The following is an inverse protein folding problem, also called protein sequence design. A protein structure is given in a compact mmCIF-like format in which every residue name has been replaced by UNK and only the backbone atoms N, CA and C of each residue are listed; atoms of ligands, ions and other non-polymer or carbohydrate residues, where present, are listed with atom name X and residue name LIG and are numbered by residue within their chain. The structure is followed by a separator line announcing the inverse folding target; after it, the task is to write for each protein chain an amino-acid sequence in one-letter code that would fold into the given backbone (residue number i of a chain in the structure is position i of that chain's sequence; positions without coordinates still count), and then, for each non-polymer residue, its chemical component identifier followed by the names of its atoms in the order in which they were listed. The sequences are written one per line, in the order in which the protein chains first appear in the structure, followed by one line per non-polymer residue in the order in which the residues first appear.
data_IF_458431863745
#
_entry.id   IF_458431863745
#
_cell.length_a   1.000
_cell.length_b   1.000
_cell.length_c   1.000
_cell.angle_alpha   90.00
_cell.angle_beta   90.00
_cell.angle_gamma   90.00
#
_symmetry.space_group_name_H-M   'P 1'
#
loop_
_entity.id
_entity.type
_entity.pdbx_description
1 polymer ?
#
# COMPACT_ATOMS: atom_id res chain seq x y z
N UNK A 1 14.83 -7.88 4.91
CA UNK A 1 13.83 -7.94 5.75
C UNK A 1 12.39 -8.77 5.43
N UNK A 2 12.18 -8.29 4.05
CA UNK A 2 10.82 -8.69 3.63
C UNK A 2 11.04 -10.63 3.70
N UNK A 3 12.01 -11.01 3.55
CA UNK A 3 12.25 -12.75 3.16
C UNK A 3 11.91 -12.91 4.80
N UNK A 4 12.67 -12.40 6.04
CA UNK A 4 12.29 -12.65 7.31
C UNK A 4 10.93 -12.26 7.88
N UNK A 5 10.58 -11.08 7.54
CA UNK A 5 9.05 -11.01 7.65
C UNK A 5 8.06 -12.14 7.37
N UNK A 6 8.52 -12.57 5.85
CA UNK A 6 7.12 -13.86 5.54
C UNK A 6 7.18 -15.12 6.15
N UNK A 7 8.72 -14.94 7.29
CA UNK A 7 8.59 -15.95 8.52
C UNK A 7 7.99 -15.61 9.59
N UNK A 8 7.10 -14.70 9.65
CA UNK A 8 6.09 -14.23 10.70
C UNK A 8 4.60 -14.19 10.51
N UNK A 9 3.92 -13.63 11.32
CA UNK A 9 2.39 -13.37 11.40
C UNK A 9 1.80 -12.20 9.64
N UNK A 10 3.07 -11.84 8.92
CA UNK A 10 3.12 -11.41 8.04
C UNK A 10 3.38 -11.92 6.49
N UNK A 11 3.42 -13.54 7.13
CA UNK A 11 3.53 -14.33 5.62
C UNK A 11 2.23 -14.35 5.13
N UNK A 12 2.69 -14.21 3.70
CA UNK A 12 1.49 -13.50 2.71
C UNK A 12 1.66 -13.72 1.23
N UNK A 13 1.80 -13.88 0.05
CA UNK A 13 2.13 -13.98 -0.91
C UNK A 13 2.70 -12.83 -1.78
N UNK A 14 1.61 -11.69 -1.27
CA UNK A 14 2.12 -10.18 -1.42
C UNK A 14 3.73 -9.82 -0.68
N UNK A 15 4.24 -10.46 0.48
CA UNK A 15 4.96 -10.33 0.89
C UNK A 15 6.25 -11.13 0.42
N UNK A 16 5.90 -12.26 0.14
CA UNK A 16 7.03 -13.39 -1.07
C UNK A 16 6.92 -12.96 -1.82
N UNK A 17 6.55 -12.47 -3.25
CA UNK A 17 6.78 -11.69 -4.06
C UNK A 17 7.44 -10.31 -4.34
N UNK A 18 7.31 -9.55 -3.64
CA UNK A 18 7.97 -8.30 -2.85
C UNK A 18 9.09 -8.75 -2.44
N UNK A 19 9.57 -9.82 -2.28
CA UNK A 19 10.87 -10.03 -1.12
C UNK A 19 11.83 -10.15 -2.60
N UNK A 20 11.22 -11.00 -3.69
CA UNK A 20 11.52 -11.59 -4.92
C UNK A 20 11.75 -10.58 -5.80
N UNK A 21 10.87 -9.49 -5.78
CA UNK A 21 10.62 -8.20 -6.98
C UNK A 21 12.43 -7.24 -6.20
N UNK A 22 12.37 -7.40 -5.44
CA UNK A 22 13.89 -6.29 -4.68
C UNK A 22 14.91 -6.97 -4.99
N UNK A 23 15.05 -8.33 -5.30
CA UNK A 23 16.39 -8.98 -5.53
C UNK A 23 16.43 -9.35 -7.26
N UNK A 24 15.22 -9.06 -7.52
CA UNK A 24 15.47 -9.53 -9.41
C UNK A 24 16.38 -8.63 -9.97
N UNK A 25 17.52 -8.80 -10.91
CA UNK A 25 18.21 -8.07 -11.60
C UNK A 25 17.35 -8.09 -13.07
N UNK A 26 18.48 -7.03 -13.75
CA UNK A 26 18.07 -7.36 -15.01
C UNK A 26 19.26 -7.15 -15.65
N UNK A 27 19.04 -7.56 -17.47
CA UNK A 27 20.20 -7.80 -18.19
C UNK A 27 21.24 -7.13 -17.73
N UNK A 28 21.61 -6.07 -17.64
CA UNK A 28 22.85 -5.76 -16.90
C UNK A 28 23.30 -5.75 -16.21
N UNK A 29 22.68 -6.66 -15.11
CA UNK A 29 23.18 -7.09 -13.77
C UNK A 29 22.97 -6.11 -12.70
N UNK A 30 21.99 -5.02 -13.01
CA UNK A 30 21.93 -4.35 -11.53
C UNK A 30 20.14 -4.65 -11.22
N UNK A 31 19.98 -4.02 -10.23
CA UNK A 31 17.92 -3.98 -9.47
C UNK A 31 16.89 -3.71 -10.87
N UNK A 32 16.44 -4.66 -10.72
CA UNK A 32 15.36 -3.78 -11.83
C UNK A 32 14.15 -2.46 -10.99
N UNK A 33 14.19 -2.85 -10.45
CA UNK A 33 12.75 -1.97 -9.44
C UNK A 33 13.12 -0.78 -9.49
N UNK A 34 14.24 -0.13 -9.72
CA UNK A 34 14.75 1.04 -9.95
C UNK A 34 14.34 1.94 -11.01
N UNK A 35 14.34 1.19 -11.90
CA UNK A 35 14.10 1.64 -13.52
C UNK A 35 12.81 1.69 -13.73
N UNK A 36 11.97 0.77 -12.86
CA UNK A 36 10.33 0.93 -13.21
C UNK A 36 10.00 2.57 -13.16
N UNK A 37 9.04 3.07 -13.81
CA UNK A 37 8.42 3.98 -13.97
C UNK A 37 7.30 4.10 -12.52
N UNK A 38 7.31 5.12 -11.77
CA UNK A 38 7.01 4.88 -10.59
C UNK A 38 5.49 5.69 -11.26
N UNK A 39 4.75 5.26 -11.67
CA UNK A 39 3.14 5.34 -12.13
C UNK A 39 2.27 4.01 -12.03
N UNK A 40 1.10 4.30 -11.45
CA UNK A 40 0.65 2.61 -10.92
C UNK A 40 -0.45 2.79 -11.97
N UNK A 41 -0.83 1.59 -12.47
CA UNK A 41 -2.32 2.04 -13.41
C UNK A 41 -3.60 1.03 -12.83
N UNK A 42 -4.88 1.24 -12.83
CA UNK A 42 -5.62 0.62 -12.04
C UNK A 42 -6.90 0.10 -13.26
N UNK A 43 -7.28 -0.88 -13.33
CA UNK A 43 -8.27 -1.27 -14.09
C UNK A 43 -9.65 -1.02 -13.47
N UNK A 44 -9.81 -0.30 -12.10
CA UNK A 44 -11.10 0.01 -11.59
C UNK A 44 -11.99 -0.32 -10.45
N UNK A 45 -11.61 -2.07 -10.53
CA UNK A 45 -12.42 -3.10 -9.02
C UNK A 45 -11.71 -2.01 -7.91
N UNK A 46 -10.79 -1.49 -7.59
CA UNK A 46 -10.16 -0.82 -6.16
C UNK A 46 -11.11 0.71 -6.40
N UNK A 47 -11.55 1.56 -7.13
CA UNK A 47 -12.55 2.69 -7.15
C UNK A 47 -13.35 2.16 -6.98
N UNK A 48 -14.22 1.13 -7.69
CA UNK A 48 -15.47 0.61 -7.37
C UNK A 48 -15.70 0.41 -5.44
N UNK A 49 -14.74 -0.56 -4.93
CA UNK A 49 -15.06 -0.61 -3.50
C UNK A 49 -14.83 1.06 -2.61
N UNK A 50 -13.86 1.56 -3.17
CA UNK A 50 -13.95 3.40 -2.32
C UNK A 50 -15.37 4.37 -2.75
N UNK A 51 -16.12 3.93 -4.41
CA UNK A 51 -17.47 4.59 -4.24
C UNK A 51 -18.39 3.42 -3.29
N UNK A 52 -18.59 2.66 -3.43
CA UNK A 52 -19.62 1.70 -2.76
C UNK A 52 -19.34 2.11 -1.09
N UNK A 53 -18.14 2.30 -0.87
CA UNK A 53 -17.35 2.60 0.54
C UNK A 53 -18.41 4.21 1.05
N UNK A 54 -18.15 5.39 0.27
CA UNK A 54 -19.09 6.38 -0.09
C UNK A 54 -20.56 6.05 0.39
N UNK A 55 -20.89 5.07 -0.61
CA UNK A 55 -22.42 4.68 -0.66
C UNK A 55 -23.18 4.67 0.47
N UNK A 56 -22.52 3.39 0.63
CA UNK A 56 -23.33 2.57 1.96
C UNK A 56 -22.52 3.34 3.12
N UNK A 57 -22.04 4.51 3.30
CA UNK A 57 -21.22 5.45 4.24
C UNK A 57 -20.76 4.63 5.03
N UNK A 58 -19.77 3.85 4.83
CA UNK A 58 -19.04 2.77 5.52
C UNK A 58 -17.16 3.49 5.38
N UNK A 59 -16.46 3.80 6.38
CA UNK A 59 -15.54 4.36 6.75
C UNK A 59 -14.25 3.60 6.08
N UNK A 60 -13.90 2.84 4.76
CA UNK A 60 -13.24 2.49 3.94
C UNK A 60 -12.10 3.12 3.94
N UNK A 61 -11.13 3.65 4.35
CA UNK A 61 -10.12 5.04 4.43
C UNK A 61 -9.31 4.50 3.79
N UNK A 62 -8.40 3.18 4.04
CA UNK A 62 -7.04 2.58 4.00
C UNK A 62 -7.57 2.11 2.11
N UNK A 63 -8.49 1.54 1.96
CA UNK A 63 -8.56 1.48 0.55
C UNK A 63 -8.89 2.58 -0.35
N UNK A 64 -9.29 3.56 0.04
CA UNK A 64 -9.61 5.14 -0.45
C UNK A 64 -8.01 5.47 -0.68
N UNK A 65 -7.33 5.20 0.31
CA UNK A 65 -5.69 6.55 0.52
C UNK A 65 -5.06 5.16 -0.74
N UNK A 66 -5.55 4.06 -1.04
CA UNK A 66 -4.43 3.27 -1.97
C UNK A 66 -4.83 3.53 -3.51
N UNK A 67 -6.52 3.93 -3.64
CA UNK A 67 -6.55 4.53 -4.70
C UNK A 67 -6.46 5.97 -5.09
N UNK A 68 -6.42 6.68 -4.11
CA UNK A 68 -5.55 7.98 -4.21
C UNK A 68 -3.98 8.29 -4.55
N UNK A 69 -3.27 7.09 -4.21
CA UNK A 69 -1.94 6.99 -3.94
C UNK A 69 -1.42 6.63 -5.65
N UNK A 70 -2.53 5.79 -6.12
CA UNK A 70 -2.30 5.80 -7.67
C UNK A 70 -2.31 6.81 -8.41
N UNK A 71 -3.70 7.24 -8.14
CA UNK A 71 -3.89 8.08 -8.97
C UNK A 71 -2.98 9.81 -8.83
N UNK A 72 -2.09 10.15 -7.79
CA UNK A 72 -1.08 10.77 -7.59
C UNK A 72 0.43 10.08 -8.13
N UNK A 73 0.48 8.72 -8.03
CA UNK A 73 1.51 8.41 -8.68
C UNK A 73 1.49 9.00 -10.28
N UNK A 74 0.38 8.87 -11.03
CA UNK A 74 0.39 8.98 -12.74
C UNK A 74 0.26 10.46 -12.47
N UNK A 75 0.14 11.07 -11.91
CA UNK A 75 0.56 12.42 -12.15
C UNK A 75 2.35 12.83 -11.72
N UNK A 76 2.89 12.19 -12.89
CA UNK A 76 4.05 11.96 -12.62
C UNK A 76 4.66 13.40 -13.24
N UNK A 77 4.60 13.91 -14.42
CA UNK A 77 4.94 15.33 -14.31
C UNK A 77 5.08 16.67 -13.72
N UNK A 78 3.49 16.46 -13.15
CA UNK A 78 3.50 17.64 -11.97
C UNK A 78 3.96 16.97 -11.00
N UNK A 79 4.44 16.11 -10.49
CA UNK A 79 5.30 16.00 -9.27
C UNK A 79 6.51 16.31 -9.48
N UNK A 80 6.99 15.82 -10.83
CA UNK A 80 8.42 16.24 -11.30
C UNK A 80 8.39 18.19 -10.51
N UNK A 81 7.95 18.45 -11.44
CA UNK A 81 7.84 20.04 -11.58
C UNK A 81 7.73 20.69 -9.99
N UNK A 82 6.54 20.10 -9.61
CA UNK A 82 6.64 20.35 -7.89
C UNK A 82 7.90 20.14 -7.21
N UNK A 83 8.29 19.14 -7.17
CA UNK A 83 9.86 19.17 -6.38
C UNK A 83 11.13 20.23 -6.73
N UNK A 84 10.51 20.75 -7.89
CA UNK A 84 11.75 21.76 -7.92
C UNK A 84 11.30 23.21 -7.57
N UNK A 85 10.05 23.39 -6.95
CA UNK A 85 9.69 24.35 -6.47
C UNK A 85 9.62 23.88 -4.49
N UNK A 86 9.08 23.03 -4.33
CA UNK A 86 8.55 22.60 -3.04
C UNK A 86 10.02 22.19 -2.23
N UNK A 87 10.37 22.32 -1.34
CA UNK A 87 11.74 21.97 -0.20
C UNK A 87 10.64 21.31 0.63
N UNK A 88 11.22 19.79 0.61
CA UNK A 88 11.11 19.23 2.03
C UNK A 88 11.90 19.40 3.36
N UNK A 89 11.61 18.95 4.64
CA UNK A 89 12.84 18.92 5.76
C UNK A 89 14.36 18.34 5.30
N UNK A 90 15.43 19.19 5.51
CA UNK A 90 16.56 19.07 4.98
C UNK A 90 17.56 18.70 6.41
N UNK A 91 18.60 17.52 5.88
CA UNK A 91 19.02 17.40 6.81
C UNK A 91 19.20 16.28 7.81
N UNK A 92 18.02 15.50 7.69
CA UNK A 92 16.90 14.51 8.63
C UNK A 92 18.26 13.44 7.97
N UNK A 93 19.07 12.95 9.02
CA UNK A 93 19.64 11.64 9.60
C UNK A 93 18.91 10.80 10.12
N UNK A 94 18.77 9.48 10.33
CA UNK A 94 18.41 8.54 11.19
C UNK A 94 19.53 8.12 12.14
N UNK A 95 19.56 8.08 13.01
CA UNK A 95 20.53 7.80 14.23
C UNK A 95 20.19 7.05 15.33
N UNK A 96 19.04 6.23 15.39
CA UNK A 96 18.61 5.52 15.74
C UNK A 96 18.82 4.14 15.96
N UNK A 97 18.64 3.30 16.36
CA UNK A 97 18.40 1.56 16.37
C UNK A 97 18.02 1.06 14.69
N UNK A 98 18.32 0.74 13.93
CA UNK A 98 18.29 0.24 12.85
C UNK A 98 17.29 -1.15 13.17
N UNK A 99 17.54 -2.42 13.58
CA UNK A 99 16.87 -3.17 14.13
C UNK A 99 15.55 -2.66 15.09
N UNK A 100 15.83 -2.13 16.00
CA UNK A 100 14.41 -1.73 16.04
C UNK A 100 13.02 -1.09 15.37
N UNK A 101 14.10 0.13 15.13
CA UNK A 101 13.01 0.53 13.97
C UNK A 101 12.25 -0.70 12.65
N UNK A 102 12.83 -1.40 12.49
CA UNK A 102 12.67 -1.83 11.30
C UNK A 102 11.59 -3.31 11.85
N UNK A 103 11.61 -3.20 12.70
CA UNK A 103 10.70 -4.13 14.04
C UNK A 103 9.50 -3.39 14.02
N UNK A 104 9.51 -1.84 14.30
CA UNK A 104 8.84 -1.65 14.28
C UNK A 104 7.63 -1.21 13.16
N UNK A 105 8.72 -0.95 12.16
CA UNK A 105 7.86 -0.62 10.61
C UNK A 105 7.08 -2.09 10.62
N UNK A 106 7.61 -3.26 10.91
CA UNK A 106 6.79 -4.67 10.42
C UNK A 106 5.61 -4.62 11.62
N UNK A 107 5.83 -3.88 12.60
CA UNK A 107 4.17 -3.68 13.48
C UNK A 107 3.35 -3.23 12.78
N UNK A 108 3.80 -2.08 12.46
CA UNK A 108 2.73 -1.07 11.70
C UNK A 108 2.28 -1.32 10.60
N UNK A 109 3.11 -2.26 9.86
CA UNK A 109 2.66 -2.80 8.59
C UNK A 109 1.35 -3.97 8.89
N UNK A 110 1.85 -4.99 10.08
CA UNK A 110 0.28 -5.47 10.39
C UNK A 110 -0.67 -4.83 10.87
N UNK A 111 -0.52 -4.46 12.14
CA UNK A 111 -1.46 -3.40 12.21
C UNK A 111 -2.38 -2.59 11.53
N UNK A 112 -1.55 -1.72 10.30
CA UNK A 112 -2.13 -1.91 9.29
C UNK A 112 -3.28 -2.27 8.26
N UNK A 113 -2.62 -3.54 8.01
CA UNK A 113 -3.51 -4.60 7.40
C UNK A 113 -4.58 -5.19 8.02
N UNK A 114 -4.45 -5.56 9.55
CA UNK A 114 -5.47 -5.49 10.28
C UNK A 114 -6.74 -4.43 10.48
N UNK A 115 -6.02 -3.30 10.41
CA UNK A 115 -7.55 -2.01 9.96
C UNK A 115 -7.84 -2.69 8.60
N UNK A 116 -7.32 -2.38 7.56
CA UNK A 116 -7.56 -2.19 6.06
C UNK A 116 -8.43 -3.81 5.76
N UNK A 117 -8.53 -4.89 6.59
CA UNK A 117 -9.03 -5.87 6.81
C UNK A 117 -10.63 -5.68 7.52
N UNK A 118 -10.43 -5.03 8.53
CA UNK A 118 -11.73 -4.82 9.32
C UNK A 118 -12.37 -3.84 8.48
N UNK A 119 -12.08 -2.59 7.93
CA UNK A 119 -12.92 -1.98 7.41
C UNK A 119 -13.48 -2.72 5.80
N UNK A 120 -12.58 -3.51 4.68
CA UNK A 120 -13.32 -4.08 4.26
C UNK A 120 -14.80 -5.30 4.76
N UNK A 121 -14.49 -5.86 5.90
CA UNK A 121 -15.54 -6.72 6.08
C UNK A 121 -16.69 -5.81 6.55
N UNK A 122 -16.71 -4.65 7.41
CA UNK A 122 -17.41 -3.39 7.91
C UNK A 122 -18.36 -3.07 6.81
N UNK A 123 -17.38 -2.88 5.18
CA UNK A 123 -18.53 -2.78 4.15
C UNK A 123 -18.98 -4.22 3.76
N UNK A 124 -18.87 -5.18 3.60
CA UNK A 124 -19.48 -6.43 3.35
C UNK A 124 -20.46 -6.59 4.25
N UNK A 125 -20.32 -6.61 5.90
CA UNK A 125 -21.58 -6.48 6.58
C UNK A 125 -22.55 -5.24 6.33
N UNK A 126 -22.32 -4.13 6.12
CA UNK A 126 -23.15 -3.31 5.44
C UNK A 126 -23.75 -3.72 4.31
N UNK A 127 -23.59 -4.06 3.27
CA UNK A 127 -23.64 -4.52 1.77
C UNK A 127 -25.06 -5.68 2.06
N UNK A 128 -24.23 -6.02 2.95
CA UNK A 128 -25.12 -8.11 3.37
C UNK A 128 -26.30 -7.13 3.79
N UNK A 129 -26.36 -6.05 4.92
CA UNK A 129 -28.17 -5.79 5.29
C UNK A 129 -29.03 -4.77 3.92
N UNK A 130 -28.17 -4.33 3.23
CA UNK A 130 -28.46 -3.06 1.64
C UNK A 130 -29.31 -4.06 1.06
N UNK A 131 -28.48 -5.51 0.75
CA UNK A 131 -29.20 -6.19 -0.48
C UNK A 131 -29.49 -7.56 0.21
N UNK A 132 -29.92 -7.64 1.42
CA UNK A 132 -30.61 -8.78 2.25
C UNK A 132 -29.80 -9.83 1.66
N UNK A 133 -28.49 -10.21 1.97
CA UNK A 133 -27.45 -10.90 2.08
C UNK A 133 -27.03 -12.09 2.98
N UNK A 134 -26.92 -13.69 2.77
CA UNK A 134 -26.69 -13.76 3.89
C UNK A 134 -24.72 -14.26 2.96
N UNK A 135 -23.51 -13.95 3.74
CA UNK A 135 -22.82 -14.12 3.47
C UNK A 135 -22.08 -14.94 4.87
N UNK A 136 -21.58 -15.81 4.47
CA UNK A 136 -20.49 -16.81 5.47
C UNK A 136 -19.91 -16.36 6.37
#
# INVERSE_FOLDING_TARGET
AFDNWNKTELDSFLIEITANILKYRDSDGKHLLPKIRDSAGQKGTGKWTAISALEYGTPVTLIGEAVFARCLSSLKDERVEASRSLSGPQGVKFSGDKAAFLEDIRKALYASKIISYAQGFMLLRQAAKEFDWSFN
#
